data_IF_864716426347
#
_entry.id   IF_864716426347
#
_cell.length_a   1.000
_cell.length_b   1.000
_cell.length_c   1.000
_cell.angle_alpha   90.00
_cell.angle_beta   90.00
_cell.angle_gamma   90.00
#
_symmetry.space_group_name_H-M   'P 1'
#
loop_
_entity.id
_entity.type
_entity.pdbx_description
1 polymer ?
#
# COMPACT_ATOMS: atom_id res chain seq x y z
N UNK A 1 -20.11 9.84 5.38
CA UNK A 1 -18.99 8.58 5.12
C UNK A 1 -20.12 7.68 5.02
N UNK A 2 -20.55 7.01 3.84
CA UNK A 2 -21.43 5.99 3.62
C UNK A 2 -20.82 4.31 3.75
N UNK A 3 -20.99 3.65 4.78
CA UNK A 3 -20.26 2.28 4.80
C UNK A 3 -20.16 1.32 4.22
N UNK A 4 -19.32 0.75 3.73
CA UNK A 4 -19.16 -0.23 2.49
C UNK A 4 -19.74 -1.40 2.57
N UNK A 5 -20.52 -1.65 4.15
CA UNK A 5 -20.55 -3.20 4.62
C UNK A 5 -21.96 -3.92 3.75
N UNK A 6 -22.44 -3.64 2.42
CA UNK A 6 -22.73 -4.46 1.29
C UNK A 6 -22.26 -4.97 0.52
N UNK A 7 -21.04 -5.44 0.18
CA UNK A 7 -20.40 -5.34 -1.25
C UNK A 7 -20.13 -7.58 -0.90
N UNK A 8 -20.80 -8.04 -1.16
CA UNK A 8 -20.52 -9.83 -1.76
C UNK A 8 -19.62 -9.62 -2.55
N UNK A 9 -18.48 -10.00 -2.85
CA UNK A 9 -17.36 -10.04 -3.33
C UNK A 9 -17.90 -11.25 -3.97
N UNK A 10 -17.92 -10.61 -5.49
CA UNK A 10 -17.62 -11.74 -7.31
C UNK A 10 -17.23 -13.23 -6.32
N UNK A 11 -17.35 -14.17 -6.97
CA UNK A 11 -16.32 -15.43 -6.77
C UNK A 11 -15.23 -15.85 -7.94
N UNK A 12 -15.16 -16.34 -8.11
CA UNK A 12 -13.41 -16.90 -8.76
C UNK A 12 -14.15 -17.41 -10.36
N UNK A 13 -15.36 -17.44 -10.43
CA UNK A 13 -15.86 -17.18 -11.62
C UNK A 13 -17.29 -16.83 -12.20
N UNK A 14 -17.41 -15.81 -11.70
CA UNK A 14 -17.47 -14.08 -11.84
C UNK A 14 -16.53 -13.83 -12.21
N UNK A 15 -15.45 -13.95 -12.20
CA UNK A 15 -14.09 -13.26 -12.73
C UNK A 15 -14.05 -13.06 -14.35
N UNK A 16 -14.12 -14.52 -14.69
CA UNK A 16 -13.72 -14.56 -16.38
C UNK A 16 -14.88 -14.03 -17.11
N UNK A 17 -16.16 -13.93 -16.30
CA UNK A 17 -17.40 -13.29 -17.93
C UNK A 17 -17.55 -12.17 -17.37
N UNK A 18 -16.99 -11.37 -15.91
CA UNK A 18 -16.56 -9.74 -16.16
C UNK A 18 -15.80 -8.86 -17.59
N UNK A 19 -15.13 -9.36 -17.85
CA UNK A 19 -14.40 -8.75 -18.43
C UNK A 19 -14.23 -7.89 -19.83
N UNK A 20 -15.65 -9.09 -20.48
CA UNK A 20 -15.95 -8.60 -21.89
C UNK A 20 -17.43 -8.46 -21.78
N UNK A 21 -17.99 -8.61 -20.65
CA UNK A 21 -19.65 -8.37 -20.65
C UNK A 21 -19.65 -6.60 -20.12
N UNK A 22 -18.77 -6.59 -19.07
CA UNK A 22 -18.82 -4.96 -18.14
C UNK A 22 -18.16 -4.36 -19.61
N UNK A 23 -16.74 -3.85 -20.24
CA UNK A 23 -16.68 -3.47 -21.32
C UNK A 23 -17.67 -2.84 -22.45
N UNK A 24 -18.65 -3.81 -22.15
CA UNK A 24 -19.63 -3.71 -23.37
C UNK A 24 -20.94 -3.51 -22.56
N UNK A 25 -21.20 -3.59 -21.23
CA UNK A 25 -21.98 -2.78 -20.57
C UNK A 25 -22.21 -1.08 -20.23
N UNK A 26 -20.66 -0.79 -20.25
CA UNK A 26 -20.53 0.45 -20.45
C UNK A 26 -21.30 1.58 -21.42
N UNK A 27 -21.45 2.43 -20.91
CA UNK A 27 -22.65 3.82 -21.94
C UNK A 27 -21.25 4.27 -22.95
N UNK A 28 -21.67 4.37 -24.43
CA UNK A 28 -20.60 4.77 -25.25
C UNK A 28 -19.91 6.37 -24.65
N UNK A 29 -20.51 7.13 -23.80
CA UNK A 29 -20.07 8.04 -22.76
C UNK A 29 -18.99 7.66 -21.80
N UNK A 30 -19.14 6.55 -21.34
CA UNK A 30 -18.03 6.37 -20.13
C UNK A 30 -16.81 5.61 -20.83
N UNK A 31 -17.29 4.78 -21.69
CA UNK A 31 -16.05 4.30 -22.80
C UNK A 31 -15.51 5.27 -23.28
N UNK A 32 -16.11 6.01 -23.96
CA UNK A 32 -14.94 7.51 -24.52
C UNK A 32 -14.45 8.36 -22.93
N UNK A 33 -14.86 8.46 -21.66
CA UNK A 33 -14.55 8.79 -21.22
C UNK A 33 -12.89 7.98 -20.56
N UNK A 34 -13.16 6.86 -20.68
CA UNK A 34 -12.04 5.90 -20.42
C UNK A 34 -11.12 5.71 -21.41
N UNK A 35 -11.70 5.73 -22.29
CA UNK A 35 -10.37 6.11 -23.79
C UNK A 35 -9.52 7.09 -23.58
N UNK A 36 -10.42 8.37 -23.05
CA UNK A 36 -9.85 9.80 -23.17
C UNK A 36 -8.69 9.25 -21.79
N UNK A 37 -8.90 8.84 -20.95
CA UNK A 37 -8.28 9.02 -19.74
C UNK A 37 -7.18 7.77 -19.82
N UNK A 38 -7.38 6.43 -20.95
CA UNK A 38 -5.94 5.83 -21.22
C UNK A 38 -5.33 6.67 -21.67
N UNK A 39 -5.57 6.99 -22.78
CA UNK A 39 -5.00 8.25 -23.48
C UNK A 39 -3.65 9.03 -22.74
N UNK A 40 -4.13 10.15 -21.90
CA UNK A 40 -3.47 10.41 -20.77
C UNK A 40 -2.37 9.78 -19.67
N UNK A 41 -3.43 8.70 -19.33
CA UNK A 41 -2.52 7.36 -18.66
C UNK A 41 -1.15 7.36 -19.40
N UNK A 42 -1.23 6.90 -20.67
CA UNK A 42 0.07 6.55 -21.21
C UNK A 42 0.96 7.28 -21.41
N UNK A 43 0.40 8.98 -21.97
CA UNK A 43 1.45 10.07 -21.83
C UNK A 43 2.01 10.02 -20.38
N UNK A 44 1.32 9.60 -19.72
CA UNK A 44 2.14 10.23 -18.21
C UNK A 44 2.75 8.86 -17.94
N UNK A 45 2.77 7.77 -18.10
CA UNK A 45 3.55 6.23 -18.30
C UNK A 45 5.58 6.44 -18.54
N UNK A 46 5.38 7.10 -19.87
CA UNK A 46 6.78 7.55 -20.00
C UNK A 46 7.40 8.48 -19.25
N UNK A 47 6.53 9.07 -19.24
CA UNK A 47 7.73 10.62 -17.77
C UNK A 47 7.60 10.04 -17.00
N UNK A 48 6.50 9.06 -16.04
CA UNK A 48 6.69 8.83 -14.72
C UNK A 48 7.77 7.69 -14.58
N UNK A 49 8.22 6.35 -15.45
CA UNK A 49 9.39 5.77 -15.39
C UNK A 49 10.28 6.34 -15.46
N UNK A 50 10.66 7.92 -16.32
CA UNK A 50 11.83 8.55 -16.21
C UNK A 50 11.80 8.91 -14.95
N UNK A 51 11.37 9.98 -14.03
CA UNK A 51 11.20 10.44 -13.28
C UNK A 51 11.19 9.31 -12.16
N UNK A 52 11.00 7.99 -12.16
CA UNK A 52 11.21 7.15 -10.93
C UNK A 52 12.65 6.50 -11.23
N UNK A 53 13.02 6.75 -12.48
CA UNK A 53 14.35 6.07 -12.88
C UNK A 53 15.18 7.31 -11.75
N UNK A 54 15.34 8.55 -12.33
CA UNK A 54 16.05 9.44 -11.85
C UNK A 54 16.07 9.54 -10.19
N UNK A 55 14.93 9.26 -9.60
CA UNK A 55 14.25 9.69 -8.36
C UNK A 55 15.28 8.16 -7.57
N UNK A 56 15.21 7.22 -8.25
CA UNK A 56 15.98 5.78 -7.56
C UNK A 56 17.33 6.61 -7.15
N UNK A 57 18.13 6.94 -7.64
CA UNK A 57 19.25 6.74 -7.63
C UNK A 57 20.24 8.49 -6.79
N UNK A 58 18.85 9.10 -6.54
CA UNK A 58 19.27 10.13 -6.24
C UNK A 58 19.15 9.32 -4.24
N UNK A 59 18.14 8.72 -4.20
CA UNK A 59 17.58 8.77 -3.05
C UNK A 59 18.03 7.35 -2.47
N UNK A 60 19.20 6.68 -2.71
CA UNK A 60 19.87 5.67 -2.38
C UNK A 60 21.26 6.14 -1.35
N UNK A 61 21.11 7.55 -1.71
CA UNK A 61 22.57 8.24 -0.77
C UNK A 61 22.12 8.90 0.62
N UNK A 62 20.77 9.15 1.26
CA UNK A 62 21.00 9.67 2.18
C UNK A 62 20.37 8.70 3.22
N UNK A 63 20.33 7.61 3.48
CA UNK A 63 19.50 6.62 4.50
C UNK A 63 20.17 6.52 5.43
N UNK A 64 19.19 7.26 6.52
CA UNK A 64 19.39 6.86 8.14
C UNK A 64 18.63 6.36 8.89
N UNK A 65 18.83 5.06 8.92
CA UNK A 65 17.69 4.37 9.82
C UNK A 65 17.65 5.39 11.20
N UNK A 66 16.22 5.47 11.64
CA UNK A 66 15.85 5.85 12.85
C UNK A 66 15.84 5.32 13.97
N UNK A 67 16.49 3.85 13.72
CA UNK A 67 16.99 3.26 14.92
C UNK A 67 15.88 2.06 15.36
N UNK A 68 15.13 2.10 14.39
CA UNK A 68 13.91 0.60 14.63
C UNK A 68 14.59 -0.36 14.30
N UNK A 69 14.23 -1.82 14.92
CA UNK A 69 15.02 -2.75 14.47
C UNK A 69 14.29 -3.47 13.60
N UNK A 70 14.41 -3.86 12.65
CA UNK A 70 13.71 -4.96 12.08
C UNK A 70 13.53 -6.07 12.58
N UNK A 71 12.09 -6.66 12.32
CA UNK A 71 11.23 -7.84 12.74
C UNK A 71 11.53 -9.18 11.40
N UNK A 72 11.55 -9.88 12.22
CA UNK A 72 11.21 -11.41 11.43
C UNK A 72 9.35 -11.29 11.88
N UNK A 73 8.47 -11.97 10.70
CA UNK A 73 7.12 -12.19 11.16
C UNK A 73 7.25 -13.68 11.83
N UNK A 74 5.91 -13.39 12.19
CA UNK A 74 5.62 -14.27 13.30
C UNK A 74 5.59 -15.53 12.58
N UNK A 75 5.86 -17.11 13.45
CA UNK A 75 6.23 -18.19 12.43
C UNK A 75 4.78 -18.90 13.55
N UNK A 76 4.14 -18.61 14.27
CA UNK A 76 2.85 -19.11 14.98
C UNK A 76 2.33 -18.39 15.49
N UNK A 77 0.28 -18.44 15.79
CA UNK A 77 -0.27 -18.09 16.21
C UNK A 77 0.28 -17.30 17.77
N UNK A 78 0.85 -18.18 18.38
CA UNK A 78 1.12 -17.68 19.84
C UNK A 78 2.24 -17.06 19.69
N UNK A 79 3.45 -16.70 18.98
CA UNK A 79 4.24 -15.68 18.36
C UNK A 79 3.78 -14.49 18.28
N UNK A 80 2.44 -14.30 16.99
CA UNK A 80 1.84 -13.07 16.36
C UNK A 80 1.10 -13.10 17.73
N UNK A 81 -0.06 -13.59 18.81
CA UNK A 81 -0.52 -12.43 20.02
C UNK A 81 0.31 -12.17 20.71
N UNK A 82 1.50 -12.61 20.44
CA UNK A 82 2.64 -12.05 21.94
C UNK A 82 3.30 -10.68 21.11
N UNK A 83 3.51 -10.93 19.75
CA UNK A 83 4.21 -9.70 19.25
C UNK A 83 3.31 -8.50 18.78
N UNK A 84 1.88 -9.02 18.80
CA UNK A 84 1.07 -7.80 18.02
C UNK A 84 0.76 -7.04 19.26
N UNK A 85 0.87 -7.09 20.80
CA UNK A 85 0.73 -6.40 21.69
C UNK A 85 1.77 -4.95 21.75
N UNK A 86 2.88 -5.90 21.63
CA UNK A 86 4.19 -4.29 21.14
C UNK A 86 3.66 -3.30 20.53
N UNK A 87 3.40 -1.95 20.94
CA UNK A 87 3.11 -0.52 19.78
C UNK A 87 3.18 -1.10 18.97
N UNK A 88 4.99 -1.04 18.30
CA UNK A 88 5.67 -1.00 16.65
C UNK A 88 5.81 -2.32 16.49
N UNK A 89 5.30 -3.16 16.65
CA UNK A 89 5.59 -4.46 16.56
C UNK A 89 5.57 -4.10 14.77
N UNK A 90 4.15 -3.54 14.32
CA UNK A 90 3.99 -3.90 12.83
C UNK A 90 4.98 -2.76 11.72
N UNK A 91 5.41 -1.64 12.42
CA UNK A 91 6.10 -0.90 12.40
C UNK A 91 7.48 -1.41 12.10
N UNK A 92 8.19 -2.42 13.20
CA UNK A 92 9.08 -3.04 12.93
C UNK A 92 9.36 -3.78 11.76
N UNK A 93 8.38 -4.74 11.82
CA UNK A 93 7.72 -6.11 10.66
C UNK A 93 8.40 -5.00 9.26
N UNK A 94 7.85 -3.87 9.06
CA UNK A 94 8.26 -2.95 7.93
C UNK A 94 9.27 -2.46 7.56
N UNK A 95 10.14 -2.41 8.82
CA UNK A 95 11.28 -1.19 8.69
C UNK A 95 12.25 -2.47 7.86
N UNK A 96 13.43 -1.57 7.49
CA UNK A 96 14.77 -2.19 6.61
C UNK A 96 15.77 -2.47 7.91
N UNK A 97 16.30 -3.69 7.74
CA UNK A 97 17.46 -4.68 8.24
C UNK A 97 18.59 -3.56 7.88
N UNK A 98 19.30 -3.05 7.33
CA UNK A 98 20.20 -2.27 7.06
C UNK A 98 20.20 -1.88 5.48
N UNK A 99 20.95 -0.93 4.90
CA UNK A 99 20.91 -0.46 3.32
C UNK A 99 21.17 -1.79 2.65
N UNK A 100 20.53 -1.86 1.68
CA UNK A 100 20.11 -2.98 0.19
C UNK A 100 19.90 -4.07 0.79
N UNK A 101 19.46 -4.55 1.96
CA UNK A 101 18.38 -5.55 2.39
C UNK A 101 17.49 -6.02 1.95
N UNK A 102 16.97 -6.61 1.37
CA UNK A 102 15.71 -6.65 0.63
C UNK A 102 14.37 -6.93 2.08
N UNK A 103 13.22 -6.38 2.36
CA UNK A 103 12.56 -7.00 3.56
C UNK A 103 11.31 -7.78 3.32
N UNK A 104 11.68 -8.91 3.96
CA UNK A 104 11.53 -10.25 3.72
C UNK A 104 10.19 -10.35 4.26
N UNK A 105 9.38 -9.51 4.98
CA UNK A 105 8.15 -9.22 5.25
C UNK A 105 6.98 -8.55 4.45
N UNK A 106 8.07 -8.29 3.18
CA UNK A 106 7.04 -6.88 2.33
C UNK A 106 6.92 -7.85 0.47
N UNK A 107 6.08 -7.02 -0.07
CA UNK A 107 6.06 -7.49 -1.54
C UNK A 107 6.92 -7.93 -2.55
N UNK A 108 7.41 -8.67 -2.72
CA UNK A 108 8.87 -8.94 -3.48
C UNK A 108 8.34 -8.57 -5.15
N UNK A 109 7.74 -8.23 -6.08
CA UNK A 109 7.44 -8.27 -7.12
C UNK A 109 6.85 -6.80 -6.79
N UNK A 110 7.89 -6.09 -8.41
CA UNK A 110 7.01 -4.65 -8.94
C UNK A 110 5.73 -4.88 -8.89
N UNK A 111 4.77 -3.50 -8.60
CA UNK A 111 3.71 -3.28 -9.49
C UNK A 111 4.07 -3.85 -10.81
N UNK A 112 2.96 -4.59 -11.48
CA UNK A 112 2.79 -4.64 -13.44
C UNK A 112 1.08 -4.58 -13.44
N UNK A 113 0.80 -3.90 -14.32
CA UNK A 113 -0.12 -4.32 -14.76
C UNK A 113 -1.05 -2.90 -14.06
N UNK A 114 -3.03 -3.59 -13.76
CA UNK A 114 -3.95 -2.59 -13.78
C UNK A 114 -4.28 -2.17 -15.00
N UNK A 115 -5.80 -1.47 -15.03
CA UNK A 115 -6.07 -0.61 -15.89
C UNK A 115 -5.28 0.31 -16.57
N UNK A 116 -4.65 -0.41 -18.17
CA UNK A 116 -4.32 0.90 -19.28
C UNK A 116 -2.74 0.87 -18.88
N UNK A 117 -2.42 -0.25 -18.25
CA UNK A 117 -0.91 -0.25 -17.30
C UNK A 117 -0.59 0.84 -16.37
N UNK A 118 -1.41 1.43 -15.72
CA UNK A 118 -1.19 2.16 -14.72
C UNK A 118 -2.03 1.92 -13.58
N UNK A 119 -1.43 1.70 -12.63
CA UNK A 119 -2.58 1.91 -11.38
C UNK A 119 -2.95 1.28 -10.27
N UNK A 120 -2.34 0.30 -10.12
CA UNK A 120 -2.89 -0.23 -8.89
C UNK A 120 -1.96 -0.43 -7.91
N UNK A 121 -0.98 0.99 -8.00
CA UNK A 121 -0.03 1.19 -7.03
C UNK A 121 -0.93 1.39 -5.72
N UNK A 122 -1.79 2.14 -5.36
CA UNK A 122 -3.14 2.34 -4.25
C UNK A 122 -3.60 0.76 -3.68
N UNK A 123 -3.61 -0.16 -4.28
CA UNK A 123 -4.54 -1.55 -4.07
C UNK A 123 -2.95 -2.16 -3.45
N UNK A 124 -1.81 -2.44 -4.46
CA UNK A 124 -0.94 -2.72 -3.88
C UNK A 124 -0.39 -2.58 -2.59
N UNK A 125 -0.04 -1.07 -2.14
CA UNK A 125 0.45 -0.74 -0.79
C UNK A 125 -1.01 -1.32 0.09
N UNK A 126 -2.39 -0.74 0.04
CA UNK A 126 -3.19 -1.72 0.68
C UNK A 126 -2.76 -2.53 1.03
N UNK A 127 -2.38 -3.65 -0.05
CA UNK A 127 -2.39 -5.02 0.09
C UNK A 127 -1.62 -5.44 1.34
N UNK A 128 -0.20 -4.66 1.22
CA UNK A 128 0.94 -4.77 1.83
C UNK A 128 0.81 -4.48 2.98
N UNK A 129 0.02 -3.15 3.44
CA UNK A 129 -0.04 -2.90 4.81
C UNK A 129 -1.29 -3.92 5.53
N UNK A 130 -1.91 -4.53 4.60
CA UNK A 130 -2.96 -5.67 5.40
C UNK A 130 -2.36 -6.80 5.42
N UNK A 131 -1.39 -7.06 4.62
CA UNK A 131 -0.37 -8.36 5.07
C UNK A 131 0.25 -7.99 5.85
N UNK A 132 1.16 -7.17 6.46
CA UNK A 132 2.08 -6.62 7.99
C UNK A 132 0.76 -6.84 9.00
N UNK A 133 -0.17 -6.38 9.12
CA UNK A 133 -0.95 -6.46 10.25
C UNK A 133 -1.93 -8.47 10.07
N UNK A 134 -1.83 -8.52 9.03
CA UNK A 134 -2.92 -9.84 9.33
C UNK A 134 -2.83 -11.27 8.77
N UNK A 135 -1.20 -11.33 8.94
CA UNK A 135 -0.21 -12.50 7.94
C UNK A 135 0.42 -13.25 9.77
N UNK A 136 0.23 -14.50 9.78
CA UNK A 136 0.87 -15.50 10.38
C UNK A 136 1.64 -16.50 9.53
N UNK A 137 2.97 -16.76 9.51
CA UNK A 137 3.42 -17.52 8.89
C UNK A 137 3.28 -19.54 9.68
N UNK A 138 3.22 -20.79 8.63
CA UNK A 138 3.62 -21.60 9.73
C UNK A 138 4.78 -22.43 8.46
N UNK A 139 5.90 -22.21 8.19
CA UNK A 139 7.06 -22.54 7.53
C UNK A 139 7.11 -24.26 7.57
N UNK A 140 7.10 -24.65 8.64
CA UNK A 140 7.25 -26.63 8.79
C UNK A 140 5.52 -27.26 7.65
N UNK A 141 4.99 -26.40 7.80
CA UNK A 141 3.94 -27.32 7.46
C UNK A 141 3.63 -27.61 5.38
N UNK A 142 3.39 -28.24 4.80
CA UNK A 142 2.95 -27.94 3.47
C UNK A 142 2.55 -26.81 2.84
N UNK A 143 2.97 -26.35 1.84
CA UNK A 143 2.50 -25.03 1.05
C UNK A 143 1.20 -25.26 0.57
N UNK A 144 0.66 -23.57 1.34
CA UNK A 144 -0.66 -23.67 1.05
C UNK A 144 -1.23 -24.33 -1.02
N UNK A 145 -2.59 -24.85 -1.09
CA UNK A 145 -2.20 -24.38 -2.53
C UNK A 145 -3.19 -23.65 -3.37
N UNK A 146 -3.12 -23.49 -4.52
CA UNK A 146 -3.58 -21.85 -5.52
C UNK A 146 -5.34 -21.67 -5.16
N UNK A 147 -5.47 -22.33 -4.55
CA UNK A 147 -7.06 -22.38 -4.51
C UNK A 147 -6.97 -21.54 -2.52
N UNK A 148 -5.62 -22.12 -1.79
CA UNK A 148 -5.75 -21.57 -0.05
C UNK A 148 -5.43 -20.17 -0.64
N UNK A 149 -4.54 -19.93 -1.46
CA UNK A 149 -3.70 -18.63 -1.58
C UNK A 149 -4.64 -17.70 -2.22
N UNK A 150 -5.77 -18.07 -2.86
CA UNK A 150 -6.66 -17.16 -3.88
C UNK A 150 -7.51 -16.58 -2.51
N UNK A 151 -8.36 -18.20 -1.54
CA UNK A 151 -8.58 -17.65 -0.28
C UNK A 151 -8.24 -16.16 0.55
N UNK A 152 -6.75 -16.59 0.97
CA UNK A 152 -5.93 -15.97 1.66
C UNK A 152 -5.76 -13.90 0.78
N UNK A 153 -5.63 -13.95 -0.36
CA UNK A 153 -5.40 -12.69 -0.76
C UNK A 153 -6.90 -12.54 -0.76
N UNK A 154 -8.13 -12.59 -1.17
CA UNK A 154 -9.32 -12.32 -0.46
C UNK A 154 -9.41 -11.97 0.80
N UNK A 155 -9.01 -12.70 1.36
CA UNK A 155 -9.14 -12.29 3.20
C UNK A 155 -8.32 -11.35 3.79
N UNK A 156 -7.24 -10.64 3.00
CA UNK A 156 -6.45 -9.43 3.44
C UNK A 156 -6.91 -8.50 2.93
N UNK A 157 -7.39 -8.49 1.21
CA UNK A 157 -7.51 -7.14 0.69
C UNK A 157 -9.57 -6.91 1.86
N UNK A 158 -10.03 -7.90 2.00
CA UNK A 158 -11.10 -7.84 2.62
C UNK A 158 -11.24 -7.08 3.96
N UNK A 159 -9.99 -7.39 4.90
CA UNK A 159 -9.11 -7.08 6.24
C UNK A 159 -10.36 -7.91 7.35
N UNK A 160 -10.19 -9.04 7.22
CA UNK A 160 -11.46 -9.68 7.82
C UNK A 160 -10.74 -10.46 8.66
N UNK A 161 -9.68 -11.16 8.95
CA UNK A 161 -9.05 -12.10 9.91
C UNK A 161 -7.53 -12.61 9.66
N UNK A 162 -7.01 -12.55 10.57
CA UNK A 162 -5.67 -12.71 10.46
C UNK A 162 -5.11 -14.48 9.56
N UNK A 163 -4.57 -14.28 8.64
CA UNK A 163 -4.30 -15.22 7.70
C UNK A 163 -3.13 -16.08 8.50
N UNK A 164 -2.72 -17.69 8.30
CA UNK A 164 -2.45 -18.42 8.61
C UNK A 164 -1.84 -18.66 7.19
N UNK A 165 -0.32 -18.37 7.17
CA UNK A 165 -0.11 -19.00 5.39
C UNK A 165 0.98 -20.23 5.63
N UNK A 166 0.53 -21.30 5.49
CA UNK A 166 1.28 -22.62 5.32
C UNK A 166 2.89 -22.82 4.60
N UNK A 167 3.59 -23.31 4.85
CA UNK A 167 4.51 -23.73 3.93
C UNK A 167 5.37 -22.20 3.28
N UNK A 168 5.63 -21.10 3.99
CA UNK A 168 6.28 -19.97 4.05
C UNK A 168 7.12 -19.43 4.95
N UNK A 169 7.77 -18.39 5.19
CA UNK A 169 8.31 -17.48 6.60
C UNK A 169 8.21 -16.58 6.20
N UNK A 170 7.47 -15.79 5.29
CA UNK A 170 7.26 -14.56 5.37
C UNK A 170 6.25 -13.82 4.07
N UNK A 171 6.34 -12.87 4.05
CA UNK A 171 5.81 -12.50 2.69
C UNK A 171 6.07 -12.34 1.83
N UNK A 172 7.33 -11.89 1.24
CA UNK A 172 8.27 -12.02 0.31
C UNK A 172 7.69 -13.51 -0.56
N UNK A 173 8.50 -14.71 0.20
CA UNK A 173 8.17 -15.72 -0.41
C UNK A 173 6.80 -15.98 -1.05
N UNK A 174 5.92 -15.81 -0.12
CA UNK A 174 4.42 -16.03 -0.60
C UNK A 174 4.20 -15.05 -1.69
N UNK A 175 4.35 -13.90 -1.63
CA UNK A 175 3.91 -13.03 -2.18
C UNK A 175 4.78 -13.37 -4.06
N UNK A 176 5.72 -13.93 -4.13
CA UNK A 176 6.51 -14.26 -5.18
C UNK A 176 6.00 -15.83 -6.17
N UNK A 177 5.74 -16.52 -5.45
CA UNK A 177 4.95 -17.97 -5.49
C UNK A 177 3.39 -17.45 -6.18
N UNK A 178 2.69 -16.74 -5.32
CA UNK A 178 1.61 -16.54 -6.04
C UNK A 178 1.46 -15.30 -6.84
N UNK A 179 2.64 -14.66 -7.43
CA UNK A 179 2.26 -13.58 -8.19
C UNK A 179 1.48 -13.09 -9.27
N UNK A 180 1.03 -13.71 -9.59
CA UNK A 180 -0.06 -13.96 -10.80
C UNK A 180 -1.42 -13.99 -9.77
N UNK A 181 -1.72 -14.70 -9.31
CA UNK A 181 -3.28 -14.33 -8.63
C UNK A 181 -3.19 -13.17 -7.72
N UNK A 182 -2.32 -12.87 -6.84
CA UNK A 182 -2.17 -11.30 -6.13
C UNK A 182 -2.08 -10.19 -7.19
N UNK A 183 -1.94 -10.41 -8.43
CA UNK A 183 -1.94 -9.42 -9.34
C UNK A 183 -3.13 -9.66 -10.28
N UNK A 184 -3.71 -10.58 -10.84
CA UNK A 184 -5.03 -10.71 -10.95
C UNK A 184 -6.64 -10.24 -10.21
N UNK A 185 -5.81 -10.26 -8.83
CA UNK A 185 -6.65 -9.31 -7.42
C UNK A 185 -6.64 -8.37 -7.35
N UNK A 186 -5.86 -7.74 -7.61
CA UNK A 186 -5.10 -6.03 -7.44
C UNK A 186 -5.66 -5.81 -8.48
N UNK A 187 -5.47 -5.97 -9.70
CA UNK A 187 -6.23 -5.49 -10.79
C UNK A 187 -7.76 -5.32 -10.96
N UNK A 188 -8.33 -6.62 -10.55
CA UNK A 188 -9.83 -6.60 -10.17
C UNK A 188 -10.34 -5.71 -8.96
N UNK A 189 -9.46 -5.81 -8.25
CA UNK A 189 -10.35 -4.38 -7.46
C UNK A 189 -10.11 -3.42 -7.32
N UNK A 190 -9.05 -2.92 -8.59
CA UNK A 190 -8.82 -1.69 -9.05
C UNK A 190 -10.12 -1.57 -9.74
N UNK A 191 -10.35 -2.12 -10.93
CA UNK A 191 -11.45 -2.29 -11.80
C UNK A 191 -12.94 -2.48 -10.47
N UNK A 192 -13.47 -2.99 -9.14
CA UNK A 192 -14.18 -2.80 -9.11
C UNK A 192 -14.60 -1.45 -8.19
N UNK A 193 -13.69 -0.89 -7.15
CA UNK A 193 -13.19 0.34 -6.59
C UNK A 193 -12.86 1.72 -7.62
N UNK A 194 -12.97 0.83 -8.85
CA UNK A 194 -12.75 2.72 -9.96
C UNK A 194 -14.25 2.72 -10.62
N UNK A 195 -14.71 1.55 -10.74
CA UNK A 195 -16.13 1.80 -11.65
C UNK A 195 -17.12 2.02 -10.47
N UNK A 196 -17.37 1.23 -9.54
CA UNK A 196 -18.52 1.65 -8.52
C UNK A 196 -18.39 2.77 -7.84
N UNK A 197 -16.95 3.26 -7.04
CA UNK A 197 -16.94 3.98 -6.38
C UNK A 197 -15.81 5.45 -7.11
N UNK A 198 -16.05 5.47 -8.22
CA UNK A 198 -15.42 6.60 -9.30
C UNK A 198 -13.89 7.02 -8.39
N UNK A 199 -13.01 6.22 -7.45
CA UNK A 199 -11.79 6.48 -7.16
C UNK A 199 -10.78 6.98 -7.74
N UNK A 200 -10.63 6.46 -8.55
CA UNK A 200 -10.04 7.18 -9.97
C UNK A 200 -10.02 8.26 -10.03
N UNK A 201 -11.46 9.20 -10.44
CA UNK A 201 -12.02 10.85 -10.48
C UNK A 201 -11.84 11.20 -9.50
N UNK A 202 -11.67 10.68 -8.37
CA UNK A 202 -11.55 11.55 -6.97
C UNK A 202 -9.94 11.76 -6.72
N UNK A 203 -9.33 10.71 -6.80
CA UNK A 203 -7.88 10.55 -6.65
C UNK A 203 -6.91 11.38 -7.64
N UNK A 204 -7.65 11.68 -8.92
CA UNK A 204 -7.01 12.31 -10.19
C UNK A 204 -7.76 14.04 -9.98
N UNK A 205 -8.38 14.55 -8.93
CA UNK A 205 -8.76 15.81 -8.77
C UNK A 205 -8.09 16.01 -7.30
N UNK A 206 -6.80 16.62 -7.84
CA UNK A 206 -5.74 17.25 -6.40
C UNK A 206 -4.72 18.27 -7.22
N UNK A 207 -4.43 18.95 -6.32
CA UNK A 207 -3.21 19.98 -6.49
C UNK A 207 -1.75 19.34 -6.15
N UNK A 208 -0.66 19.02 -6.83
CA UNK A 208 0.15 19.09 -6.36
C UNK A 208 1.06 19.99 -5.80
N UNK A 209 0.79 21.04 -5.84
CA UNK A 209 1.04 21.84 -4.48
C UNK A 209 0.05 22.86 -3.63
N UNK A 210 0.18 23.05 -2.12
CA UNK A 210 -0.36 23.70 -1.73
C UNK A 210 0.35 24.72 -0.63
N UNK A 211 -0.72 25.30 0.03
CA UNK A 211 0.37 26.30 1.00
C UNK A 211 1.10 25.76 1.93
N UNK A 212 1.89 26.28 2.39
CA UNK A 212 2.67 25.80 3.57
C UNK A 212 2.20 25.04 4.94
N UNK A 213 0.64 25.95 5.25
CA UNK A 213 0.33 25.98 6.38
C UNK A 213 -0.31 24.52 6.18
N UNK A 214 -0.65 24.48 5.07
CA UNK A 214 -2.00 22.99 4.95
C UNK A 214 -0.81 21.97 4.99
N UNK A 215 0.10 22.26 3.98
CA UNK A 215 1.42 20.93 3.65
C UNK A 215 1.68 20.53 5.25
N UNK A 216 2.20 21.41 5.80
CA UNK A 216 2.62 20.99 7.20
C UNK A 216 1.17 20.42 8.38
N UNK A 217 0.02 20.87 7.79
CA UNK A 217 -1.02 19.94 8.76
C UNK A 217 -0.73 18.67 8.86
N UNK A 218 -0.70 18.58 7.09
CA UNK A 218 -0.76 17.17 6.41
C UNK A 218 0.46 16.25 7.17
N UNK A 219 1.34 16.63 7.12
CA UNK A 219 2.68 16.21 7.34
C UNK A 219 2.54 15.80 8.67
N UNK A 220 1.62 16.89 9.54
CA UNK A 220 1.29 16.58 10.86
C UNK A 220 0.78 15.73 11.37
N UNK A 221 -0.70 15.19 10.66
CA UNK A 221 -1.43 14.10 10.70
C UNK A 221 -0.93 12.94 10.48
N UNK A 222 0.29 13.07 9.85
CA UNK A 222 1.14 11.37 9.12
C UNK A 222 1.65 11.51 10.80
N UNK A 223 2.44 12.25 11.06
CA UNK A 223 3.37 12.42 12.52
C UNK A 223 2.56 11.71 13.33
N UNK A 224 1.11 12.29 13.81
CA UNK A 224 0.57 11.54 14.67
C UNK A 224 -0.04 10.32 14.17
N UNK A 225 -0.29 9.87 13.34
CA UNK A 225 -0.50 8.41 13.18
C UNK A 225 0.67 7.45 12.63
N UNK A 226 1.67 7.95 12.57
CA UNK A 226 2.86 6.83 12.84
C UNK A 226 3.65 6.75 14.36
N UNK A 227 3.97 8.40 14.40
CA UNK A 227 5.34 8.78 15.59
C UNK A 227 4.54 8.16 16.90
N UNK A 228 2.96 8.72 16.99
CA UNK A 228 2.20 8.81 18.53
C UNK A 228 1.58 7.76 18.45
N UNK A 229 0.87 7.09 17.07
CA UNK A 229 -0.10 6.19 17.08
C UNK A 229 0.51 4.96 17.37
N UNK A 230 1.72 4.67 16.91
CA UNK A 230 2.66 3.71 15.95
C UNK A 230 2.10 2.87 14.85
N UNK A 231 1.35 3.64 14.13
CA UNK A 231 0.54 2.66 12.94
C UNK A 231 1.60 3.03 11.41
N UNK A 232 1.37 2.36 10.95
CA UNK A 232 1.65 2.26 9.46
C UNK A 232 0.64 2.92 8.75
N UNK A 233 0.91 4.61 8.14
CA UNK A 233 0.08 5.20 7.84
C UNK A 233 0.09 5.20 6.25
N UNK A 234 -1.22 5.14 5.72
CA UNK A 234 -1.51 5.15 4.09
C UNK A 234 -1.30 6.04 3.40
N UNK A 235 -0.38 6.59 2.61
CA UNK A 235 -0.61 8.13 1.77
C UNK A 235 -0.71 7.97 0.27
N UNK A 236 -1.68 8.96 0.00
CA UNK A 236 -2.43 8.79 -1.11
C UNK A 236 -1.02 10.37 -1.81
N UNK A 237 -0.80 10.29 -2.44
CA UNK A 237 0.54 11.09 -3.45
C UNK A 237 -0.53 12.13 -4.33
N UNK A 238 -0.48 13.27 -4.43
CA UNK A 238 -0.95 13.74 -5.70
C UNK A 238 0.55 13.92 -6.23
N UNK A 239 0.41 13.66 -7.62
CA UNK A 239 1.66 14.12 -8.02
C UNK A 239 1.85 15.05 -9.72
N UNK A 240 2.13 15.71 -9.56
CA UNK A 240 2.44 16.82 -10.97
C UNK A 240 2.63 15.67 -12.11
N UNK A 241 0.84 15.40 -12.51
CA UNK A 241 1.23 14.84 -14.07
C UNK A 241 0.94 13.10 -14.17
N UNK A 242 1.21 12.89 -13.18
CA UNK A 242 0.52 11.50 -12.61
C UNK A 242 -0.56 11.00 -12.10
N UNK A 243 -1.43 10.21 -12.29
CA UNK A 243 -2.98 9.91 -12.14
C UNK A 243 -2.79 9.33 -10.40
N UNK A 244 -1.98 8.39 -10.39
CA UNK A 244 -1.98 7.59 -9.19
C UNK A 244 -0.51 7.44 -8.56
N UNK A 245 -0.27 7.38 -7.40
CA UNK A 245 0.79 6.83 -6.30
C UNK A 245 0.34 7.03 -4.71
N UNK A 246 0.98 6.06 -3.91
CA UNK A 246 0.71 5.48 -2.88
C UNK A 246 2.20 5.42 -2.20
N UNK A 247 2.13 5.67 -0.98
CA UNK A 247 3.23 5.36 0.25
C UNK A 247 2.74 4.80 1.34
N UNK A 248 3.36 3.89 2.20
CA UNK A 248 3.42 3.52 3.30
C UNK A 248 4.11 4.37 4.46
N UNK A 249 3.82 5.00 5.10
CA UNK A 249 4.93 5.71 6.19
C UNK A 249 5.31 4.73 7.34
N UNK A 250 6.34 4.35 7.32
CA UNK A 250 6.15 3.64 8.20
C UNK A 250 7.36 4.21 9.48
N UNK A 251 7.88 5.23 9.69
CA UNK A 251 8.80 5.70 10.69
C UNK A 251 8.33 7.31 10.14
N UNK A 252 8.65 8.20 10.87
CA UNK A 252 8.81 9.34 11.28
C UNK A 252 9.22 10.03 12.39
N UNK A 253 10.16 10.95 12.25
CA UNK A 253 10.80 12.16 13.29
C UNK A 253 10.36 13.47 13.42
N UNK A 254 10.75 14.57 14.34
CA UNK A 254 10.94 15.45 13.95
C UNK A 254 12.32 15.99 13.84
N UNK A 255 12.30 16.91 12.72
CA UNK A 255 13.98 16.79 12.53
C UNK A 255 14.19 17.53 14.18
N UNK A 256 15.91 17.71 13.98
CA UNK A 256 16.68 17.75 14.87
C UNK A 256 16.50 19.08 15.41
N UNK A 257 15.93 20.33 14.05
CA UNK A 257 16.40 21.61 14.58
C UNK A 257 14.72 22.12 14.95
N UNK A 258 13.88 21.05 14.93
CA UNK A 258 12.74 21.29 14.97
C UNK A 258 11.51 22.14 13.62
N UNK A 259 12.22 21.83 12.73
CA UNK A 259 11.91 22.87 11.58
C UNK A 259 11.28 21.76 10.05
N UNK A 260 10.89 20.66 10.74
CA UNK A 260 10.59 19.47 9.39
C UNK A 260 10.41 18.32 10.12
N UNK A 261 10.18 17.35 9.51
CA UNK A 261 10.32 16.30 9.72
C UNK A 261 11.44 15.51 8.35
N UNK A 262 11.81 13.67 8.92
CA UNK A 262 12.17 12.96 8.54
C UNK A 262 11.23 11.42 8.62
N UNK A 263 11.12 11.00 7.62
CA UNK A 263 10.19 9.77 7.60
C UNK A 263 11.01 8.79 6.59
N UNK A 264 10.43 7.65 6.95
CA UNK A 264 10.69 6.61 6.30
C UNK A 264 9.57 5.99 5.24
N UNK A 265 9.39 5.22 4.29
CA UNK A 265 8.35 4.80 3.40
C UNK A 265 8.42 3.48 2.80
N UNK A 266 7.53 3.15 2.22
CA UNK A 266 7.54 2.20 1.54
C UNK A 266 6.88 2.50 0.15
N UNK A 267 7.48 2.09 -1.37
CA UNK A 267 6.81 3.16 -2.35
C UNK A 267 6.07 1.53 -3.17
N UNK A 268 5.36 2.24 -3.32
CA UNK A 268 4.17 1.23 -3.81
C UNK A 268 4.92 0.73 -5.76
N UNK A 269 5.71 1.51 -6.25
CA UNK A 269 6.69 1.19 -7.44
C UNK A 269 7.83 0.32 -6.77
N UNK A 270 8.15 0.26 -5.57
CA UNK A 270 9.62 -0.35 -4.91
C UNK A 270 8.81 -0.75 -3.82
N UNK A 271 8.31 -1.93 -3.78
CA UNK A 271 7.21 -2.36 -2.62
C UNK A 271 8.42 -3.00 -1.43
N UNK A 272 9.55 -3.79 -1.98
CA UNK A 272 10.70 -4.74 -1.18
C UNK A 272 11.52 -3.46 -0.88
N UNK A 273 11.41 -2.34 -0.55
CA UNK A 273 12.12 -1.13 -0.05
C UNK A 273 11.90 -0.03 0.44
N UNK A 274 12.45 0.21 1.41
CA UNK A 274 11.82 1.47 2.03
C UNK A 274 13.21 2.73 2.17
N UNK A 275 12.75 3.72 1.72
CA UNK A 275 13.24 5.65 1.37
C UNK A 275 13.08 6.40 2.40
N UNK A 276 14.25 6.68 2.63
CA UNK A 276 13.91 8.23 3.68
C UNK A 276 13.79 9.71 2.87
N UNK A 277 12.80 10.29 2.97
CA UNK A 277 12.81 11.83 3.26
C UNK A 277 12.66 13.02 3.93
N UNK A 278 12.70 13.86 3.47
CA UNK A 278 12.58 15.47 4.02
C UNK A 278 11.34 16.18 4.22
N UNK A 279 10.71 16.56 5.04
CA UNK A 279 9.76 17.87 4.84
C UNK A 279 10.77 18.79 5.80
N UNK A 280 10.47 20.13 4.89
CA UNK A 280 10.88 21.05 5.81
C UNK A 280 10.09 22.32 6.01
N UNK A 281 9.19 23.22 7.19
CA UNK A 281 8.51 23.84 7.51
C UNK A 281 8.50 25.03 6.36
N UNK A 282 7.50 25.77 5.79
CA UNK A 282 7.37 26.32 4.47
C UNK A 282 7.63 26.26 3.14
N UNK A 283 7.57 24.80 3.01
CA UNK A 283 7.47 23.82 1.73
C UNK A 283 6.42 24.12 1.07
N UNK A 284 5.77 23.99 -0.15
CA UNK A 284 4.19 23.87 -0.37
C UNK A 284 4.02 22.63 -1.80
N UNK A 285 5.10 21.86 -1.22
CA UNK A 285 5.22 20.12 -1.52
C UNK A 285 6.34 19.52 -0.55
N UNK A 286 6.31 18.33 -1.29
CA UNK A 286 7.59 17.71 -1.03
C UNK A 286 8.41 17.43 -2.08
N UNK A 287 9.94 17.14 -1.95
CA UNK A 287 10.34 16.93 -3.17
C UNK A 287 10.49 15.43 -3.42
N UNK A 288 9.40 14.88 -3.74
CA UNK A 288 9.39 13.66 -4.02
C UNK A 288 8.34 13.78 -5.62
N UNK A 289 9.15 12.75 -6.14
CA UNK A 289 8.55 13.12 -7.93
C UNK A 289 8.05 13.86 -8.13
N UNK A 290 9.04 15.04 -8.14
CA UNK A 290 9.12 16.25 -9.10
C UNK A 290 8.11 16.46 -8.69
N UNK A 291 7.73 17.01 -7.35
CA UNK A 291 6.68 17.76 -6.75
C UNK A 291 5.63 16.59 -6.11
N UNK A 292 5.45 17.02 -4.58
CA UNK A 292 3.75 16.05 -4.59
C UNK A 292 3.02 16.44 -2.81
N UNK A 293 2.04 15.83 -2.77
CA UNK A 293 1.33 16.74 -1.70
C UNK A 293 0.62 15.29 -1.32
N UNK A 294 1.22 14.82 -0.48
CA UNK A 294 0.82 13.85 0.62
C UNK A 294 -0.50 14.15 1.51
N UNK A 295 -1.66 12.72 1.53
CA UNK A 295 -2.51 12.86 1.76
C UNK A 295 -3.18 11.94 3.05
N UNK A 296 -3.08 11.97 3.86
CA UNK A 296 -3.27 10.51 4.88
C UNK A 296 -4.89 9.83 4.44
N UNK A 297 -4.68 8.68 4.28
CA UNK A 297 -5.77 8.15 3.66
C UNK A 297 -6.33 6.40 4.39
N UNK A 298 -7.32 5.94 4.07
CA UNK A 298 -7.99 4.77 5.09
C UNK A 298 -7.32 4.63 6.37
N UNK A 299 -7.75 5.34 7.39
CA UNK A 299 -7.65 5.19 8.41
C UNK A 299 -8.69 4.27 9.47
N UNK A 300 -9.76 4.13 8.37
CA UNK A 300 -10.83 3.18 8.94
C UNK A 300 -10.00 1.79 8.75
N UNK A 301 -9.05 1.11 7.52
CA UNK A 301 -8.53 -0.15 7.30
C UNK A 301 -7.77 -0.25 8.85
N UNK A 302 -6.78 0.75 9.42
CA UNK A 302 -6.32 0.07 10.94
C UNK A 302 -7.30 -0.36 11.86
N UNK A 303 -9.06 0.65 12.00
CA UNK A 303 -8.98 -0.28 12.86
C UNK A 303 -9.88 -1.23 12.36
N UNK A 304 -10.29 -1.80 10.89
CA UNK A 304 -10.62 -3.22 11.23
C UNK A 304 -9.22 -4.25 11.33
N UNK A 305 -8.39 -3.83 10.87
CA UNK A 305 -7.43 -4.86 11.05
C UNK A 305 -6.89 -5.57 12.66
N UNK A 306 -7.38 -3.87 13.66
CA UNK A 306 -6.82 -4.61 15.07
C UNK A 306 -8.34 -4.77 15.59
N UNK A 307 -9.99 -4.80 14.90
CA UNK A 307 -10.18 -5.85 15.52
C UNK A 307 -10.48 -7.31 14.93
N UNK A 308 -9.77 -7.61 13.53
CA UNK A 308 -9.00 -8.71 13.10
C UNK A 308 -8.81 -9.05 14.41
N UNK A 309 -6.92 -8.69 14.65
CA UNK A 309 -6.53 -9.34 15.56
C UNK A 309 -6.90 -9.52 16.66
N UNK A 310 -7.86 -8.81 17.53
CA UNK A 310 -8.58 -8.92 18.53
C UNK A 310 -9.56 -10.37 18.40
N UNK A 311 -10.25 -10.10 17.49
CA UNK A 311 -11.31 -11.80 17.42
C UNK A 311 -9.74 -12.79 17.15
N UNK A 312 -9.07 -12.32 16.26
CA UNK A 312 -7.94 -13.98 16.46
C UNK A 312 -7.52 -14.21 17.67
N UNK A 313 -6.75 -13.42 18.89
CA UNK A 313 -6.47 -13.38 19.83
C UNK A 313 -7.53 -14.04 20.80
N UNK A 314 -8.62 -13.71 20.95
CA UNK A 314 -9.89 -14.05 21.74
C UNK A 314 -10.20 -15.17 21.18
N UNK A 315 -10.56 -15.98 20.06
CA UNK A 315 -10.98 -17.15 19.96
C UNK A 315 -12.34 -16.79 19.03
N UNK A 316 -12.91 -15.49 19.13
CA UNK A 316 -14.30 -14.96 18.73
C UNK A 316 -14.66 -14.87 17.17
#
# INVERSE_FOLDING_TARGET
MKHTDGIEFFDSDDIEELNAKQINALSPDERAALSSAEARLKSSYTEKQRLMDMYTDEMKLSGKSLGIKHQKASTSKKEFIEKSQAPNYFICLAGIKEYFESNENLIAFKNTGGLFNAGVCWWHSRLQRAALYLTTYRPNEPKCSKKEAKKIIRNLIKAKEVAEISGFNNFSEFSIEFKEEIQKYLNLWQLYDGLLLWQWINGLSGSYETTPEKLKKYMDEIYEEVAVRKRIAYVKLQIKGIDSHALLITEIEQASDGQGYIFNFIDSNSPDSAFTAYYMYGQTHLDLYNKSVPYLQREDDIDKFLSAIDKYSTGL
#
